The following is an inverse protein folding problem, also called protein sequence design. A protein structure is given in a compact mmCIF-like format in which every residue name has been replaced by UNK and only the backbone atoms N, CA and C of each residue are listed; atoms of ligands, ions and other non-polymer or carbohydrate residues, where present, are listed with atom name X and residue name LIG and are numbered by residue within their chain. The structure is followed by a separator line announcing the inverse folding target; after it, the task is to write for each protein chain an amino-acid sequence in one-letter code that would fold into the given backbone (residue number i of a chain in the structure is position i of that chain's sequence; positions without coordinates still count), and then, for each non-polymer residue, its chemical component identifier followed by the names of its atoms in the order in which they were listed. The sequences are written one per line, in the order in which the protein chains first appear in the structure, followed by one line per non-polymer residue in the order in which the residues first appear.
data_IF_853622264940
#
_entry.id   IF_853622264940
#
_cell.length_a   1.000
_cell.length_b   1.000
_cell.length_c   1.000
_cell.angle_alpha   90.00
_cell.angle_beta   90.00
_cell.angle_gamma   90.00
#
_symmetry.space_group_name_H-M   'P 1'
#
loop_
_entity.id
_entity.type
_entity.pdbx_description
1 polymer ?
#
# COMPACT_ATOMS: atom_id res chain seq x y z
N UNK A 1 36.52 -33.00 -31.34
CA UNK A 1 35.75 -31.79 -31.21
C UNK A 1 34.79 -32.15 -29.90
N UNK A 2 35.01 -32.45 -28.34
CA UNK A 2 34.29 -32.53 -27.15
C UNK A 2 34.37 -31.32 -26.12
N UNK A 3 33.70 -30.87 -25.63
CA UNK A 3 33.65 -30.08 -24.61
C UNK A 3 32.84 -31.30 -23.63
N UNK A 4 33.51 -31.06 -22.19
CA UNK A 4 33.35 -29.93 -21.42
C UNK A 4 34.00 -30.26 -19.95
N UNK A 5 34.67 -29.28 -19.53
CA UNK A 5 34.93 -29.09 -18.09
C UNK A 5 34.51 -29.33 -16.22
N UNK A 6 35.27 -30.40 -16.11
CA UNK A 6 34.90 -30.71 -14.65
C UNK A 6 34.94 -29.13 -13.85
N UNK A 7 34.07 -28.76 -13.22
CA UNK A 7 34.22 -28.06 -12.08
C UNK A 7 34.48 -28.73 -10.60
N UNK A 8 36.20 -28.57 -10.49
CA UNK A 8 36.24 -28.55 -8.98
C UNK A 8 35.95 -27.54 -8.43
N UNK A 9 35.39 -27.20 -7.52
CA UNK A 9 34.52 -26.23 -6.73
C UNK A 9 35.36 -26.35 -5.47
N UNK A 10 36.49 -25.37 -5.32
CA UNK A 10 37.00 -25.64 -3.90
C UNK A 10 36.09 -25.00 -2.78
N UNK A 11 36.07 -25.48 -2.12
CA UNK A 11 35.53 -25.06 -0.81
C UNK A 11 36.58 -23.66 -0.28
N UNK A 12 36.28 -22.63 -0.73
CA UNK A 12 36.78 -21.56 0.38
C UNK A 12 36.47 -21.39 2.13
N UNK A 13 37.51 -21.72 2.34
CA UNK A 13 37.39 -21.62 3.69
C UNK A 13 37.68 -20.26 4.36
N UNK A 14 36.20 -19.31 4.11
CA UNK A 14 36.46 -18.16 5.59
C UNK A 14 37.02 -17.63 6.76
N UNK A 15 38.31 -17.74 7.19
CA UNK A 15 38.68 -18.43 8.42
C UNK A 15 38.43 -16.23 8.62
N UNK A 16 37.96 -16.11 9.67
CA UNK A 16 38.31 -14.91 10.53
C UNK A 16 37.58 -13.68 10.19
N UNK A 17 35.88 -13.46 9.99
CA UNK A 17 35.51 -12.46 10.96
C UNK A 17 34.11 -12.91 12.20
N UNK A 18 34.49 -11.83 12.95
CA UNK A 18 33.72 -11.98 13.92
C UNK A 18 31.93 -11.90 13.35
N UNK A 19 31.57 -13.23 13.10
CA UNK A 19 29.92 -12.86 13.35
C UNK A 19 29.88 -12.25 14.96
N UNK A 20 28.67 -11.16 14.52
CA UNK A 20 28.31 -10.83 15.84
C UNK A 20 27.21 -11.97 16.39
N UNK A 21 27.55 -12.76 17.32
CA UNK A 21 26.60 -13.29 17.76
C UNK A 21 25.15 -12.97 17.64
N UNK A 22 24.50 -13.55 17.16
CA UNK A 22 22.71 -13.81 17.34
C UNK A 22 22.30 -13.97 18.89
N UNK A 23 22.32 -12.61 19.65
CA UNK A 23 22.20 -12.73 21.22
C UNK A 23 21.34 -11.38 21.05
N UNK A 24 20.21 -11.24 20.40
CA UNK A 24 19.45 -10.34 21.41
C UNK A 24 18.15 -11.02 22.05
N UNK A 25 18.24 -11.53 23.33
CA UNK A 25 17.20 -11.89 23.81
C UNK A 25 16.10 -10.64 24.14
N UNK A 26 15.06 -11.24 23.62
CA UNK A 26 13.60 -10.72 24.47
C UNK A 26 13.40 -9.32 24.47
N UNK A 27 14.21 -8.22 23.82
CA UNK A 27 13.60 -6.92 24.08
C UNK A 27 12.81 -6.74 22.34
N UNK A 28 11.10 -6.74 23.31
CA UNK A 28 10.09 -5.45 22.47
C UNK A 28 10.64 -4.41 22.49
N UNK A 29 11.58 -4.40 21.31
CA UNK A 29 11.77 -2.50 21.18
C UNK A 29 10.66 -2.03 20.68
N UNK A 30 10.31 -1.27 21.85
CA UNK A 30 9.27 -0.39 21.68
C UNK A 30 9.99 1.18 20.52
N UNK A 31 8.62 1.34 19.68
CA UNK A 31 9.78 2.17 19.08
C UNK A 31 9.76 3.70 19.56
N UNK A 32 10.76 4.66 19.32
CA UNK A 32 11.38 5.72 19.93
C UNK A 32 10.34 6.63 19.91
N UNK A 33 10.37 7.75 20.73
CA UNK A 33 9.19 8.79 20.13
C UNK A 33 9.62 9.13 19.11
N UNK A 34 10.82 9.36 18.46
CA UNK A 34 11.17 10.07 17.29
C UNK A 34 10.27 8.64 16.08
N UNK A 35 10.59 7.67 16.13
CA UNK A 35 9.92 6.84 15.30
C UNK A 35 8.12 7.29 15.25
N UNK A 36 7.69 6.82 16.78
CA UNK A 36 5.96 7.54 16.65
C UNK A 36 5.64 8.73 16.07
N UNK A 37 6.86 9.67 16.46
CA UNK A 37 5.80 10.76 15.91
C UNK A 37 6.10 11.10 14.18
N UNK A 38 7.01 10.23 13.38
CA UNK A 38 7.14 9.82 12.24
C UNK A 38 6.01 8.81 11.98
N UNK A 39 5.62 8.03 12.24
CA UNK A 39 4.50 7.18 12.27
C UNK A 39 3.02 7.81 12.02
N UNK A 40 3.09 8.59 13.41
CA UNK A 40 1.91 9.17 13.17
C UNK A 40 1.50 10.83 12.11
N UNK A 41 2.59 10.97 12.06
CA UNK A 41 2.40 11.72 10.64
C UNK A 41 2.27 10.48 9.32
N UNK A 42 2.70 9.97 8.90
CA UNK A 42 2.41 8.87 7.93
C UNK A 42 0.66 8.47 7.80
N UNK A 43 0.77 8.51 9.36
CA UNK A 43 -0.92 7.55 9.65
C UNK A 43 -1.72 8.79 8.93
N UNK A 44 -1.69 10.44 9.81
CA UNK A 44 -2.66 11.25 9.59
C UNK A 44 -2.61 11.35 8.01
N UNK A 45 -1.50 11.51 7.42
CA UNK A 45 -1.17 11.98 5.55
C UNK A 45 -2.15 10.49 4.87
N UNK A 46 -2.05 9.84 5.80
CA UNK A 46 -3.12 8.54 4.91
C UNK A 46 -4.61 8.34 5.27
N UNK A 47 -4.91 8.40 6.26
CA UNK A 47 -6.18 8.76 6.98
C UNK A 47 -7.16 9.92 6.12
N UNK A 48 -6.23 10.66 5.97
CA UNK A 48 -6.70 12.28 5.31
C UNK A 48 -7.18 11.62 3.90
N UNK A 49 -6.06 11.32 3.07
CA UNK A 49 -6.72 10.68 1.58
C UNK A 49 -7.64 9.75 1.79
N UNK A 50 -7.62 8.19 2.97
CA UNK A 50 -9.12 8.06 2.86
C UNK A 50 -10.11 8.22 2.95
N UNK A 51 -10.20 9.06 4.14
CA UNK A 51 -11.64 10.43 4.11
C UNK A 51 -11.99 10.84 2.81
N UNK A 52 -11.05 11.39 1.65
CA UNK A 52 -11.53 12.05 0.73
C UNK A 52 -11.72 11.32 -0.13
N UNK A 53 -11.71 9.59 -0.14
CA UNK A 53 -11.76 8.88 -1.10
C UNK A 53 -13.18 8.30 -0.60
N UNK A 54 -13.43 8.17 0.70
CA UNK A 54 -14.57 7.86 1.28
C UNK A 54 -15.86 8.83 0.91
N UNK A 55 -15.44 10.55 1.27
CA UNK A 55 -16.35 11.29 0.55
C UNK A 55 -16.67 11.51 -0.90
N UNK A 56 -15.60 10.62 -1.70
CA UNK A 56 -15.60 10.43 -3.26
C UNK A 56 -16.82 9.61 -3.32
N UNK A 57 -16.85 8.55 -2.71
CA UNK A 57 -17.91 6.96 -2.77
C UNK A 57 -19.04 7.30 -2.39
N UNK A 58 -19.48 8.06 -1.34
CA UNK A 58 -20.75 8.81 -0.64
C UNK A 58 -21.06 9.69 -2.17
N UNK A 59 -20.11 11.03 -2.66
CA UNK A 59 -20.95 11.21 -3.90
C UNK A 59 -21.64 10.59 -4.90
N UNK A 60 -20.66 9.71 -4.95
CA UNK A 60 -20.92 8.46 -6.49
C UNK A 60 -22.64 8.04 -6.10
N UNK A 61 -22.40 7.26 -4.45
CA UNK A 61 -23.71 6.85 -3.83
C UNK A 61 -24.95 7.74 -4.19
N UNK A 62 -24.98 8.87 -3.78
CA UNK A 62 -25.73 10.38 -4.00
C UNK A 62 -26.29 10.42 -5.40
N UNK A 63 -25.48 10.02 -6.21
CA UNK A 63 -25.18 10.20 -7.54
C UNK A 63 -26.30 9.10 -8.19
N UNK A 64 -26.67 8.14 -7.71
CA UNK A 64 -27.17 7.27 -7.73
C UNK A 64 -26.11 5.96 -8.48
N UNK A 65 -24.73 5.82 -8.51
CA UNK A 65 -23.76 4.76 -7.94
C UNK A 65 -24.85 3.56 -7.73
N UNK A 66 -24.56 2.19 -8.46
CA UNK A 66 -25.31 1.21 -7.62
C UNK A 66 -24.85 0.99 -6.57
N UNK A 67 -25.42 0.64 -5.13
CA UNK A 67 -25.05 0.37 -4.14
C UNK A 67 -23.95 -1.15 -4.11
N UNK A 68 -23.81 -1.93 -4.67
CA UNK A 68 -23.06 -2.96 -4.83
C UNK A 68 -21.47 -2.45 -5.10
N UNK A 69 -21.48 -1.63 -6.31
CA UNK A 69 -19.86 -0.80 -6.27
C UNK A 69 -19.33 0.15 -5.44
N UNK A 70 -20.49 1.16 -4.65
CA UNK A 70 -19.83 1.99 -3.45
C UNK A 70 -19.48 1.28 -2.67
N UNK A 71 -19.80 0.21 -2.59
CA UNK A 71 -19.22 -1.16 -1.47
C UNK A 71 -18.59 -1.69 -1.71
N UNK A 72 -18.20 -2.19 -2.69
CA UNK A 72 -16.93 -2.88 -3.41
C UNK A 72 -15.15 -1.45 -2.96
N UNK A 73 -16.20 -0.50 -3.47
CA UNK A 73 -14.93 0.58 -3.02
C UNK A 73 -14.41 1.15 -1.47
N UNK A 74 -15.66 1.09 -0.54
CA UNK A 74 -15.59 1.14 0.80
C UNK A 74 -14.77 0.02 1.63
N UNK A 75 -14.89 -1.24 1.41
CA UNK A 75 -14.11 -2.60 1.27
C UNK A 75 -13.05 -2.40 1.03
N UNK A 76 -12.68 -1.89 -0.01
CA UNK A 76 -10.85 -1.60 -0.80
C UNK A 76 -10.52 -0.02 0.14
N UNK A 77 -11.02 0.26 0.57
CA UNK A 77 -10.41 1.34 1.38
C UNK A 77 -10.24 1.29 3.11
N UNK A 78 -11.57 0.66 3.41
CA UNK A 78 -11.06 -0.58 4.51
C UNK A 78 -10.12 -1.16 4.98
N UNK A 79 -9.83 -2.44 3.53
CA UNK A 79 -8.45 -3.38 3.61
C UNK A 79 -7.15 -2.39 4.01
N UNK A 80 -7.39 -1.44 3.04
CA UNK A 80 -6.02 -0.28 3.44
C UNK A 80 -5.84 0.10 5.06
N UNK A 81 -6.81 0.53 5.39
CA UNK A 81 -6.86 0.98 6.73
C UNK A 81 -6.74 0.28 7.77
N UNK A 82 -6.94 -1.32 7.25
CA UNK A 82 -6.88 -2.18 8.42
C UNK A 82 -5.13 -2.66 8.47
N UNK A 83 -4.92 -2.81 7.00
CA UNK A 83 -3.49 -3.11 6.88
C UNK A 83 -2.28 -2.32 7.67
N UNK A 84 -2.90 -0.83 6.98
CA UNK A 84 -1.76 0.21 7.76
C UNK A 84 -1.70 0.22 8.98
N UNK A 85 -3.11 -0.04 9.60
CA UNK A 85 -3.48 0.04 11.24
C UNK A 85 -2.71 -1.08 11.92
N UNK A 86 -1.83 -2.22 11.07
CA UNK A 86 -1.54 -3.18 11.72
C UNK A 86 0.26 -3.12 11.57
N UNK A 87 0.54 -2.30 10.53
CA UNK A 87 1.86 -2.26 10.00
C UNK A 87 2.38 -1.21 11.50
N UNK A 88 1.75 0.04 11.30
CA UNK A 88 1.59 0.86 12.18
C UNK A 88 1.65 0.22 13.41
N UNK A 89 1.26 -0.68 14.09
CA UNK A 89 1.04 -1.20 15.26
C UNK A 89 2.32 -1.79 15.66
N UNK A 90 3.21 -2.67 14.86
CA UNK A 90 4.01 -3.22 14.99
C UNK A 90 5.34 -2.92 14.62
N UNK A 91 5.30 -1.78 13.90
CA UNK A 91 6.47 -0.74 13.84
C UNK A 91 6.81 0.48 14.21
N UNK A 92 5.75 1.01 14.69
CA UNK A 92 5.69 2.34 14.83
C UNK A 92 5.72 3.50 13.90
N UNK A 93 5.71 3.17 12.77
CA UNK A 93 6.13 3.37 11.31
C UNK A 93 6.29 2.71 10.20
N UNK A 94 5.73 3.59 9.14
CA UNK A 94 6.25 2.45 7.56
C UNK A 94 7.63 2.79 7.24
N UNK A 95 8.24 1.81 6.49
CA UNK A 95 9.30 1.87 6.36
C UNK A 95 8.81 2.59 4.44
N UNK A 96 10.08 2.98 3.70
CA UNK A 96 9.64 3.90 2.81
C UNK A 96 9.29 3.02 1.73
N UNK A 97 9.07 1.53 1.74
CA UNK A 97 8.53 0.85 0.66
C UNK A 97 7.44 0.66 1.12
N UNK A 98 7.57 0.39 2.02
CA UNK A 98 5.46 0.05 2.64
C UNK A 98 4.74 1.15 2.74
N UNK A 99 5.35 2.50 2.85
CA UNK A 99 4.46 3.96 2.34
C UNK A 99 4.13 3.96 0.96
N UNK A 100 5.35 4.04 -0.20
CA UNK A 100 5.00 4.04 -1.47
C UNK A 100 3.96 2.48 -1.61
N UNK A 101 3.84 1.53 -0.84
CA UNK A 101 3.34 0.38 -1.29
C UNK A 101 1.11 0.77 -1.42
N UNK A 102 1.85 1.16 -0.23
CA UNK A 102 -0.04 1.81 0.68
C UNK A 102 -0.44 3.00 -0.26
N UNK A 103 0.41 4.27 -0.88
CA UNK A 103 0.44 4.94 -1.68
C UNK A 103 -0.54 4.68 -3.03
N UNK A 104 -0.02 3.66 -3.53
CA UNK A 104 -0.07 2.98 -4.60
C UNK A 104 -1.46 2.34 -4.79
N UNK A 105 -1.57 1.95 -3.58
CA UNK A 105 -2.82 0.87 -3.09
C UNK A 105 -4.32 2.07 -3.69
N UNK A 106 -3.93 3.40 -2.79
CA UNK A 106 -5.04 4.52 -2.90
C UNK A 106 -5.04 5.37 -4.01
N UNK A 107 -3.70 5.07 -4.73
CA UNK A 107 -3.88 5.45 -6.44
C UNK A 107 -4.87 4.90 -7.01
N UNK A 108 -4.69 3.42 -6.84
CA UNK A 108 -5.47 2.39 -7.37
C UNK A 108 -7.11 2.34 -7.26
N UNK A 109 -6.91 2.97 -5.96
CA UNK A 109 -8.63 2.98 -5.60
C UNK A 109 -9.27 4.26 -6.34
N UNK A 110 -8.65 5.40 -5.84
CA UNK A 110 -8.69 6.73 -6.74
C UNK A 110 -8.94 6.45 -8.13
N UNK A 111 -8.00 5.77 -8.80
CA UNK A 111 -8.23 5.47 -10.62
C UNK A 111 -10.04 4.63 -10.74
N UNK A 112 -10.11 3.87 -9.66
CA UNK A 112 -11.53 3.21 -9.36
C UNK A 112 -12.41 3.84 -9.56
N UNK A 113 -12.57 5.14 -8.88
CA UNK A 113 -13.43 6.47 -8.43
C UNK A 113 -13.73 6.77 -9.56
N UNK A 114 -12.45 7.56 -9.75
CA UNK A 114 -12.68 8.46 -11.42
C UNK A 114 -13.53 7.72 -12.50
N UNK A 115 -12.90 6.17 -12.60
CA UNK A 115 -13.64 5.55 -13.83
C UNK A 115 -14.98 5.36 -13.43
N UNK A 116 -15.73 5.16 -12.19
CA UNK A 116 -17.05 5.04 -12.10
C UNK A 116 -17.76 6.28 -11.97
N UNK A 117 -16.84 7.40 -11.86
CA UNK A 117 -17.67 9.00 -11.93
C UNK A 117 -17.75 8.87 -14.17
N UNK A 118 -16.82 8.91 -14.65
CA UNK A 118 -16.33 8.90 -16.04
C UNK A 118 -17.99 8.21 -16.70
N UNK A 119 -18.19 6.73 -16.33
CA UNK A 119 -19.38 6.02 -16.69
C UNK A 119 -20.66 6.45 -16.03
N UNK A 120 -20.72 7.72 -15.08
CA UNK A 120 -22.14 8.01 -14.80
C UNK A 120 -22.07 9.15 -15.53
N UNK A 121 -21.06 9.80 -16.37
CA UNK A 121 -21.64 11.39 -17.00
C UNK A 121 -21.94 10.86 -18.56
N UNK A 122 -23.45 11.24 -18.52
CA UNK A 122 -23.80 11.07 -20.15
C UNK A 122 -23.08 11.25 -21.05
N UNK A 123 -22.89 10.67 -21.63
CA UNK A 123 -22.18 10.50 -23.47
C UNK A 123 -22.78 12.02 -24.03
N UNK A 124 -22.09 12.94 -24.47
CA UNK A 124 -23.33 13.79 -25.15
C UNK A 124 -23.45 13.59 -26.73
N UNK A 125 -24.23 12.64 -27.03
CA UNK A 125 -25.24 12.49 -28.33
C UNK A 125 -24.56 13.46 -28.99
N UNK A 126 -23.77 13.44 -30.03
CA UNK A 126 -23.78 14.23 -31.36
C UNK A 126 -25.21 13.71 -32.06
N UNK A 127 -25.43 15.37 -31.84
CA UNK A 127 -26.79 15.48 -32.28
C UNK A 127 -26.62 15.65 -34.48
N UNK A 128 -26.74 14.03 -34.73
CA UNK A 128 -26.55 14.29 -36.76
C UNK A 128 -27.37 15.14 -36.92
N UNK A 129 -27.62 16.19 -37.07
CA UNK A 129 -28.53 16.95 -37.45
C UNK A 129 -28.55 16.29 -39.36
N UNK A 130 -29.42 15.95 -39.60
CA UNK A 130 -30.03 15.26 -41.05
C UNK A 130 -30.35 16.88 -41.59
#
# INVERSE_FOLDING_TARGET
MSLSRRFAILPIAVAGLPLPAAADFGLTLHPSAAQRAVGERQRESIERRMTLLCDAIDRLEAAGLPSGRTTFLRQDVQRVAYGLSVGLRQQGRLSPAEERSWRAMLDQIERKIARAQAEQRPTPMTLIRR
#
